data_IF_168879322609
#
_entry.id   IF_168879322609
#
_cell.length_a   1.000
_cell.length_b   1.000
_cell.length_c   1.000
_cell.angle_alpha   90.00
_cell.angle_beta   90.00
_cell.angle_gamma   90.00
#
_symmetry.space_group_name_H-M   'P 1'
#
loop_
_entity.id
_entity.type
_entity.pdbx_description
1 polymer ?
#
# COMPACT_ATOMS: atom_id res chain seq x y z
N UNK A 1 -14.16 -8.19 15.71
CA UNK A 1 -13.21 -8.58 14.39
C UNK A 1 -12.17 -7.60 14.04
N UNK A 2 -11.09 -7.29 14.13
CA UNK A 2 -10.46 -5.80 13.49
C UNK A 2 -10.03 -5.82 11.87
N UNK A 3 -11.07 -5.50 11.24
CA UNK A 3 -10.24 -5.95 9.52
C UNK A 3 -9.05 -5.52 9.48
N UNK A 4 -8.11 -6.26 8.65
CA UNK A 4 -6.83 -6.02 8.67
C UNK A 4 -7.01 -4.81 7.48
N UNK A 5 -6.00 -4.25 7.65
CA UNK A 5 -5.44 -2.81 6.63
C UNK A 5 -4.09 -3.42 5.69
N UNK A 6 -4.71 -2.60 4.45
CA UNK A 6 -3.76 -3.02 2.96
C UNK A 6 -3.02 -1.68 2.98
N UNK A 7 -1.99 -1.78 2.53
CA UNK A 7 -1.51 -0.15 2.18
C UNK A 7 -1.17 -0.78 0.57
N UNK A 8 -1.82 0.39 -0.29
CA UNK A 8 -1.41 0.06 -1.78
C UNK A 8 -0.72 1.71 -1.95
N UNK A 9 0.34 1.20 -2.54
CA UNK A 9 1.16 2.16 -2.80
C UNK A 9 1.29 1.89 -4.37
N UNK A 10 1.41 3.51 -5.35
CA UNK A 10 1.54 3.50 -6.84
C UNK A 10 2.10 4.63 -7.08
N UNK A 11 2.35 4.83 -8.58
CA UNK A 11 2.98 6.25 -9.09
C UNK A 11 1.78 6.96 -9.55
N UNK A 12 1.34 8.11 -9.48
CA UNK A 12 0.66 8.69 -10.18
C UNK A 12 1.30 10.32 -10.75
N UNK A 13 1.30 10.28 -12.03
CA UNK A 13 2.47 11.27 -12.68
C UNK A 13 3.67 11.44 -12.08
N UNK A 14 4.07 10.29 -12.04
CA UNK A 14 5.59 10.50 -11.45
C UNK A 14 5.86 10.86 -9.74
N UNK A 15 4.54 10.85 -9.23
CA UNK A 15 5.12 11.25 -8.15
C UNK A 15 4.39 9.59 -7.37
N UNK A 16 5.46 9.20 -5.93
CA UNK A 16 4.78 8.20 -5.33
C UNK A 16 3.75 9.00 -4.45
N UNK A 17 2.16 7.66 -4.47
CA UNK A 17 1.17 7.93 -3.84
C UNK A 17 0.73 6.70 -3.02
N UNK A 18 0.28 6.78 -1.83
CA UNK A 18 -0.14 5.41 -0.95
C UNK A 18 -1.26 5.97 -0.51
N UNK A 19 -2.53 4.98 -0.51
CA UNK A 19 -3.65 4.86 0.80
C UNK A 19 -3.43 3.69 1.19
N UNK A 20 -4.39 3.63 2.29
CA UNK A 20 -4.59 2.70 3.34
C UNK A 20 -6.42 2.05 3.10
N UNK A 21 -6.64 1.03 2.50
CA UNK A 21 -7.81 0.09 2.51
C UNK A 21 -8.20 -1.06 3.78
N UNK A 22 -9.38 -0.79 4.25
CA UNK A 22 -9.36 -2.20 4.89
C UNK A 22 -10.50 -2.73 4.33
N UNK A 23 -9.77 -3.93 4.54
CA UNK A 23 -11.10 -5.25 3.97
C UNK A 23 -10.83 -6.78 4.29
N UNK A 24 -10.98 -7.38 4.58
CA UNK A 24 -10.59 -8.85 5.47
C UNK A 24 -10.02 -9.67 4.20
N UNK A 25 -9.92 -9.59 2.83
CA UNK A 25 -8.79 -10.29 1.91
C UNK A 25 -8.85 -9.08 0.87
N UNK A 26 -7.56 -8.86 0.31
CA UNK A 26 -7.08 -7.61 -0.86
C UNK A 26 -6.98 -8.69 -1.79
N UNK A 27 -6.71 -8.42 -2.95
CA UNK A 27 -6.14 -8.64 -4.21
C UNK A 27 -5.59 -7.90 -4.91
N UNK A 28 -4.09 -7.87 -5.61
CA UNK A 28 -3.60 -7.04 -6.65
C UNK A 28 -4.54 -6.26 -7.27
N UNK A 29 -5.48 -7.09 -7.83
CA UNK A 29 -6.30 -6.78 -8.94
C UNK A 29 -7.39 -5.56 -8.16
N UNK A 30 -7.91 -6.18 -7.08
CA UNK A 30 -9.43 -4.91 -6.44
C UNK A 30 -8.49 -4.31 -6.18
N UNK A 31 -6.59 -3.85 -5.55
CA UNK A 31 -6.19 -2.56 -5.24
C UNK A 31 -6.43 -1.50 -6.62
N UNK A 32 -5.59 -2.43 -7.82
CA UNK A 32 -5.26 -1.79 -8.99
C UNK A 32 -6.81 -1.08 -9.27
N UNK A 33 -8.13 -2.29 -8.92
CA UNK A 33 -9.44 -1.43 -9.71
C UNK A 33 -9.76 0.14 -8.54
N UNK A 34 -9.08 -0.45 -7.55
CA UNK A 34 -9.75 0.93 -6.35
C UNK A 34 -8.69 2.04 -6.87
N UNK A 35 -7.71 1.69 -6.60
CA UNK A 35 -6.79 3.22 -7.38
C UNK A 35 -7.36 3.68 -9.02
N UNK A 36 -7.76 2.79 -10.00
CA UNK A 36 -8.33 3.49 -10.92
C UNK A 36 -9.51 4.45 -10.82
N UNK A 37 -10.45 3.53 -10.02
CA UNK A 37 -11.41 4.33 -9.28
C UNK A 37 -11.13 5.68 -8.14
N UNK A 38 -10.45 5.77 -7.39
CA UNK A 38 -10.28 6.97 -6.60
C UNK A 38 -9.60 8.21 -7.56
N UNK A 39 -9.25 7.37 -9.16
CA UNK A 39 -8.45 8.33 -9.94
C UNK A 39 -9.34 8.16 -11.40
N UNK A 40 -10.90 8.29 -11.36
CA UNK A 40 -11.13 8.11 -12.82
C UNK A 40 -11.75 9.44 -13.59
N UNK A 41 -11.04 11.02 -12.86
CA UNK A 41 -10.70 11.42 -14.17
C UNK A 41 -9.16 11.95 -14.86
N UNK A 42 -8.63 10.53 -14.64
CA UNK A 42 -7.26 10.41 -14.93
C UNK A 42 -7.06 9.05 -15.98
N UNK A 43 -5.95 9.34 -17.13
CA UNK A 43 -5.83 8.29 -17.63
C UNK A 43 -4.84 7.05 -17.20
N UNK A 44 -5.22 5.91 -17.12
CA UNK A 44 -4.79 4.63 -15.75
C UNK A 44 -3.50 3.97 -16.77
N UNK A 45 -2.83 4.68 -17.54
CA UNK A 45 -1.62 4.81 -18.17
C UNK A 45 -0.78 5.38 -17.71
N UNK A 46 -1.10 7.13 -16.76
CA UNK A 46 -0.16 7.66 -15.72
C UNK A 46 -0.20 6.92 -14.48
N UNK A 47 -0.59 6.24 -14.19
CA UNK A 47 -0.74 5.16 -12.81
C UNK A 47 0.11 3.70 -12.33
N UNK A 48 1.26 3.77 -12.07
CA UNK A 48 1.74 2.56 -12.48
C UNK A 48 2.64 2.10 -10.96
N UNK A 49 3.51 0.92 -11.25
CA UNK A 49 3.86 0.43 -10.00
C UNK A 49 3.01 0.07 -9.10
N UNK A 50 1.74 -0.08 -9.15
CA UNK A 50 0.68 -0.52 -8.03
C UNK A 50 1.44 -1.48 -7.35
N UNK A 51 1.57 -1.68 -5.73
CA UNK A 51 1.94 -2.34 -4.98
C UNK A 51 0.92 -2.27 -4.23
N UNK A 52 0.59 -3.83 -3.46
CA UNK A 52 0.06 -4.37 -2.22
C UNK A 52 0.85 -4.71 -1.70
N UNK A 53 0.46 -3.95 0.24
CA UNK A 53 1.45 -4.48 1.14
C UNK A 53 0.35 -4.74 2.21
N UNK A 54 0.18 -5.85 3.07
CA UNK A 54 -0.84 -5.90 4.09
C UNK A 54 -0.25 -5.14 5.08
N UNK A 55 -1.02 -4.63 5.90
CA UNK A 55 -0.61 -3.92 6.74
C UNK A 55 -0.65 -4.85 8.35
N UNK A 56 0.70 -6.04 8.07
CA UNK A 56 0.25 -6.35 9.42
C UNK A 56 0.95 -5.86 10.61
N UNK A 57 0.25 -4.72 11.09
CA UNK A 57 0.26 -4.26 12.82
C UNK A 57 0.76 -5.60 13.20
N UNK A 58 1.68 -6.49 13.42
CA UNK A 58 2.07 -6.91 14.10
C UNK A 58 2.33 -6.18 15.52
N UNK A 59 1.80 -6.49 16.65
CA UNK A 59 2.24 -6.04 17.89
C UNK A 59 3.62 -6.43 17.34
N UNK A 60 4.75 -5.77 17.23
CA UNK A 60 6.08 -5.54 17.10
C UNK A 60 6.17 -4.49 18.81
N UNK A 61 5.66 -5.63 19.85
CA UNK A 61 6.94 -5.07 21.00
C UNK A 61 7.92 -4.66 21.22
N UNK A 62 8.34 -3.43 21.20
CA UNK A 62 9.49 -3.21 21.22
C UNK A 62 10.82 -3.72 21.27
N UNK A 63 11.54 -4.46 20.61
CA UNK A 63 13.01 -5.22 20.69
C UNK A 63 13.60 -5.10 19.07
N UNK A 64 13.90 -3.28 18.97
CA UNK A 64 14.66 -3.50 18.00
C UNK A 64 16.28 -3.95 18.71
N UNK A 65 17.09 -4.72 18.03
CA UNK A 65 18.16 -4.83 18.76
C UNK A 65 18.89 -4.97 17.19
N UNK A 66 19.88 -3.72 16.82
CA UNK A 66 20.42 -3.38 15.24
C UNK A 66 20.92 -2.49 14.53
N UNK A 67 21.27 -1.52 15.43
CA UNK A 67 22.64 -0.55 14.86
C UNK A 67 23.26 -1.41 14.19
N UNK A 68 23.31 -1.64 13.50
CA UNK A 68 24.00 -1.93 12.03
C UNK A 68 25.31 -0.17 11.66
N UNK A 69 26.19 -0.44 12.58
CA UNK A 69 27.32 0.43 12.16
C UNK A 69 27.54 0.28 10.50
N UNK A 70 27.15 0.92 9.96
CA UNK A 70 27.82 1.72 8.38
C UNK A 70 29.42 2.19 8.69
N UNK A 71 30.05 1.20 7.87
CA UNK A 71 31.89 1.60 7.92
C UNK A 71 32.23 2.97 7.77
#
# INVERSE_FOLDING_TARGET
>A
MTTPAYVISYILDNQPMSTVLHQDQLTLEDARRYVLSLHSHIDPSHITDIQLSRNERSQERDTTPGHYRQP
#
